data_IF_589682571985
#
_entry.id   IF_589682571985
#
_cell.length_a   1.000
_cell.length_b   1.000
_cell.length_c   1.000
_cell.angle_alpha   90.00
_cell.angle_beta   90.00
_cell.angle_gamma   90.00
#
_symmetry.space_group_name_H-M   'P 1'
#
loop_
_entity.id
_entity.type
_entity.pdbx_description
1 polymer ?
#
# COMPACT_ATOMS: atom_id res chain seq x y z
N UNK A 1 -0.72 59.97 -35.22
CA UNK A 1 0.18 60.61 -34.35
C UNK A 1 -0.30 60.11 -32.45
N UNK A 2 0.72 59.15 -32.67
CA UNK A 2 -0.05 58.44 -31.66
C UNK A 2 0.72 59.33 -30.25
N UNK A 3 0.36 59.75 -29.00
CA UNK A 3 0.74 60.77 -28.18
C UNK A 3 1.62 59.63 -27.36
N UNK A 4 2.66 60.48 -27.34
CA UNK A 4 4.11 59.14 -26.00
C UNK A 4 3.39 59.00 -24.64
N UNK A 5 3.39 58.36 -24.30
CA UNK A 5 3.13 58.14 -22.79
C UNK A 5 3.72 58.20 -22.54
N UNK A 6 3.17 58.89 -20.92
CA UNK A 6 4.07 60.07 -20.32
C UNK A 6 4.88 58.32 -19.10
N UNK A 7 6.07 58.52 -19.31
CA UNK A 7 6.75 57.13 -18.16
C UNK A 7 6.40 57.45 -16.97
N UNK A 8 5.92 58.96 -16.56
CA UNK A 8 5.34 58.98 -14.95
C UNK A 8 4.30 58.11 -14.59
N UNK A 9 3.19 58.17 -16.16
CA UNK A 9 1.84 57.77 -15.41
C UNK A 9 2.38 56.07 -15.92
N UNK A 10 3.03 55.33 -16.14
CA UNK A 10 3.41 53.77 -16.22
C UNK A 10 4.01 53.69 -14.62
N UNK A 11 5.15 54.21 -13.97
CA UNK A 11 5.60 54.40 -13.18
C UNK A 11 3.83 54.43 -12.18
N UNK A 12 3.20 55.27 -11.54
CA UNK A 12 2.06 55.25 -11.05
C UNK A 12 1.42 54.54 -11.16
N UNK A 13 1.07 53.77 -12.58
CA UNK A 13 0.23 52.11 -12.30
C UNK A 13 0.91 51.04 -11.51
N UNK A 14 2.40 50.97 -11.88
CA UNK A 14 2.77 50.13 -11.46
C UNK A 14 2.74 50.10 -10.05
N UNK A 15 2.93 51.05 -9.10
CA UNK A 15 2.88 51.86 -7.39
C UNK A 15 1.69 50.99 -7.20
N UNK A 16 0.28 51.52 -7.85
CA UNK A 16 -0.79 51.45 -7.78
C UNK A 16 -1.35 50.01 -7.63
N UNK A 17 -0.93 49.14 -8.92
CA UNK A 17 -1.08 47.83 -8.98
C UNK A 17 -0.24 46.87 -7.61
N UNK A 18 0.91 47.49 -7.53
CA UNK A 18 1.27 46.73 -6.07
C UNK A 18 0.61 46.98 -4.94
N UNK A 19 0.47 48.21 -4.44
CA UNK A 19 -0.49 48.41 -3.32
C UNK A 19 -1.81 47.70 -3.11
N UNK A 20 -2.52 47.53 -4.38
CA UNK A 20 -3.43 47.29 -4.78
C UNK A 20 -3.49 45.43 -4.09
N UNK A 21 -2.54 44.71 -4.76
CA UNK A 21 -2.12 43.45 -5.01
C UNK A 21 -2.09 43.49 -3.36
N UNK A 22 -1.41 44.28 -2.60
CA UNK A 22 -1.02 44.02 -0.80
C UNK A 22 -2.17 44.28 -0.44
N UNK A 23 -2.73 45.08 -0.62
CA UNK A 23 -4.38 45.35 0.00
C UNK A 23 -4.85 44.11 -0.04
N UNK A 24 -4.90 43.25 -1.33
CA UNK A 24 -5.77 42.02 -1.59
C UNK A 24 -5.08 41.23 -0.52
N UNK A 25 -3.45 40.68 -1.09
CA UNK A 25 -3.10 39.53 -0.35
C UNK A 25 -2.90 38.93 1.27
N UNK A 26 -2.66 40.72 2.06
CA UNK A 26 -2.49 40.99 3.24
C UNK A 26 -3.89 40.38 4.04
N UNK A 27 -5.04 40.70 4.26
CA UNK A 27 -6.05 39.84 4.41
C UNK A 27 -6.33 38.35 4.41
N UNK A 28 -5.86 38.33 3.45
CA UNK A 28 -5.80 36.46 3.32
C UNK A 28 -4.79 35.56 3.67
N UNK A 29 -3.45 35.98 4.39
CA UNK A 29 -2.28 35.85 4.70
C UNK A 29 -2.85 35.70 6.66
N UNK A 30 -3.34 36.96 7.09
CA UNK A 30 -4.00 36.81 8.30
C UNK A 30 -5.03 36.05 8.90
N UNK A 31 -5.96 35.82 7.90
CA UNK A 31 -7.39 34.69 7.78
C UNK A 31 -6.90 33.30 8.37
N UNK A 32 -5.43 33.47 7.75
CA UNK A 32 -5.00 31.68 7.04
C UNK A 32 -4.03 31.76 8.46
N UNK A 33 -3.45 32.27 9.05
CA UNK A 33 -2.41 32.16 10.30
C UNK A 33 -3.76 32.27 11.53
N UNK A 34 -5.17 33.08 11.31
CA UNK A 34 -5.87 33.04 12.59
C UNK A 34 -6.68 31.41 12.71
N UNK A 35 -6.46 31.07 11.18
CA UNK A 35 -7.10 29.54 11.34
C UNK A 35 -6.20 28.63 12.02
N UNK A 36 -4.87 28.83 10.98
CA UNK A 36 -3.85 27.95 11.71
C UNK A 36 -3.71 28.05 13.11
N UNK A 37 -4.14 29.33 14.01
CA UNK A 37 -3.61 29.55 15.83
C UNK A 37 -4.93 28.47 16.51
N UNK A 38 -6.06 29.19 15.81
CA UNK A 38 -7.35 28.74 16.40
C UNK A 38 -7.32 27.28 16.39
N UNK A 39 -7.18 26.76 15.45
CA UNK A 39 -6.80 24.84 15.18
C UNK A 39 -6.15 24.55 15.83
N UNK A 40 -4.43 24.88 16.13
CA UNK A 40 -3.39 24.82 16.89
C UNK A 40 -3.67 24.83 18.36
N UNK A 41 -4.61 25.97 18.82
CA UNK A 41 -5.20 26.07 20.24
C UNK A 41 -6.09 25.14 20.35
N UNK A 42 -7.01 25.00 19.61
CA UNK A 42 -7.99 23.55 19.89
C UNK A 42 -7.29 22.39 19.91
N UNK A 43 -6.46 22.04 18.87
CA UNK A 43 -6.16 20.58 19.15
C UNK A 43 -4.88 20.52 20.17
N UNK A 44 -4.39 21.61 20.47
CA UNK A 44 -3.64 21.87 22.15
C UNK A 44 -4.73 21.49 23.21
N UNK A 45 -5.81 22.18 23.47
CA UNK A 45 -6.60 22.00 24.07
C UNK A 45 -7.01 21.01 24.69
N UNK A 46 -7.15 19.74 23.06
CA UNK A 46 -8.12 18.76 23.16
C UNK A 46 -7.30 17.80 23.58
N UNK A 47 -5.36 17.61 23.55
CA UNK A 47 -4.67 17.16 24.07
C UNK A 47 -4.29 17.15 25.77
N UNK A 48 -4.36 18.28 26.46
CA UNK A 48 -4.32 18.47 27.22
C UNK A 48 -5.64 17.94 27.91
N UNK A 49 -6.63 17.65 27.50
CA UNK A 49 -8.02 17.47 27.93
C UNK A 49 -7.88 16.03 27.98
N UNK A 50 -7.50 15.13 27.10
CA UNK A 50 -7.11 13.72 27.05
C UNK A 50 -6.20 13.25 28.16
N UNK A 51 -4.93 14.41 27.80
CA UNK A 51 -3.63 13.58 28.87
C UNK A 51 -4.33 13.83 30.47
N UNK A 52 -5.07 15.01 30.10
CA UNK A 52 -5.95 14.91 31.94
C UNK A 52 -6.79 13.87 32.12
N UNK A 53 -7.89 13.43 31.20
CA UNK A 53 -8.91 12.27 31.34
C UNK A 53 -7.85 10.84 31.51
N UNK A 54 -6.98 10.50 30.81
CA UNK A 54 -6.11 9.47 30.85
C UNK A 54 -5.35 9.42 32.10
N UNK A 55 -5.00 10.76 33.14
CA UNK A 55 -4.46 10.64 34.25
C UNK A 55 -5.30 10.47 35.52
N UNK A 56 -6.32 10.78 34.88
CA UNK A 56 -7.86 10.74 36.09
C UNK A 56 -7.84 9.10 35.97
N UNK A 57 -8.44 8.86 34.98
CA UNK A 57 -8.52 7.34 34.64
C UNK A 57 -7.65 6.33 35.30
N UNK A 58 -6.22 6.67 35.42
CA UNK A 58 -5.25 5.50 36.25
C UNK A 58 -5.11 6.20 37.81
N UNK A 59 -5.14 6.96 38.00
CA UNK A 59 -4.92 7.66 39.36
C UNK A 59 -6.90 8.14 40.51
N UNK A 60 -7.90 8.35 39.40
CA UNK A 60 -9.05 8.25 40.08
C UNK A 60 -9.14 9.59 40.62
N UNK A 61 -7.92 10.67 40.42
CA UNK A 61 -7.71 11.88 40.96
C UNK A 61 -7.65 13.17 39.68
N UNK A 62 -8.09 14.10 40.06
CA UNK A 62 -7.71 15.34 38.99
C UNK A 62 -6.26 15.75 39.51
N UNK A 63 -5.64 16.28 38.38
CA UNK A 63 -4.09 16.90 38.77
C UNK A 63 -4.04 18.05 39.06
N UNK A 64 -3.12 18.51 40.24
CA UNK A 64 -2.86 19.26 41.14
C UNK A 64 -2.52 20.55 39.87
N UNK A 65 -3.34 21.75 40.58
CA UNK A 65 -3.52 22.99 39.62
C UNK A 65 -2.46 23.84 38.61
N UNK A 66 -1.42 23.28 39.43
CA UNK A 66 -0.45 23.81 38.56
C UNK A 66 0.76 22.89 37.96
N UNK A 67 0.81 21.49 37.37
CA UNK A 67 1.81 20.64 36.79
C UNK A 67 1.60 20.07 35.82
N UNK A 68 1.85 20.97 34.38
CA UNK A 68 1.56 20.36 33.00
C UNK A 68 2.35 19.46 32.49
N UNK A 69 3.95 19.77 33.48
CA UNK A 69 4.89 19.15 33.32
C UNK A 69 4.88 17.62 33.79
N UNK A 70 4.30 17.61 35.06
CA UNK A 70 3.89 16.56 36.19
C UNK A 70 2.95 15.42 35.30
N UNK A 71 2.74 16.35 34.60
CA UNK A 71 1.25 15.49 33.27
C UNK A 71 1.90 14.65 32.23
N UNK A 72 2.80 15.45 31.55
CA UNK A 72 4.06 14.97 30.79
C UNK A 72 5.07 13.43 31.38
N UNK A 73 5.67 14.12 32.14
CA UNK A 73 6.50 12.52 33.03
C UNK A 73 5.67 11.73 33.43
N UNK A 74 4.30 12.13 33.95
CA UNK A 74 3.26 11.01 34.13
C UNK A 74 2.94 10.10 32.69
N UNK A 75 3.06 10.38 31.90
CA UNK A 75 2.54 9.81 30.65
C UNK A 75 3.59 9.06 29.84
N UNK A 76 5.32 10.28 30.25
CA UNK A 76 6.33 9.65 29.81
C UNK A 76 6.96 8.68 30.44
N UNK A 77 6.19 7.99 31.64
CA UNK A 77 6.37 7.06 32.77
C UNK A 77 5.65 5.83 32.65
N UNK A 78 4.20 6.03 31.99
CA UNK A 78 4.20 4.75 31.57
C UNK A 78 4.47 3.59 30.70
N UNK A 79 5.22 2.36 31.15
CA UNK A 79 5.19 1.80 30.65
C UNK A 79 4.80 0.50 29.37
N UNK A 80 3.20 0.89 29.62
CA UNK A 80 2.76 0.04 29.04
C UNK A 80 2.00 0.84 27.44
N UNK A 81 1.92 2.50 27.60
CA UNK A 81 2.23 3.06 26.74
C UNK A 81 3.29 2.94 25.90
N UNK A 82 4.34 3.50 26.65
CA UNK A 82 5.99 3.45 26.01
C UNK A 82 5.79 1.47 24.84
N UNK A 83 5.68 0.95 25.86
CA UNK A 83 5.71 -0.47 25.01
C UNK A 83 4.46 -0.54 23.67
N UNK A 84 3.27 -0.31 23.81
CA UNK A 84 2.88 0.45 22.59
C UNK A 84 3.58 1.10 21.85
N UNK A 85 3.65 2.39 21.91
CA UNK A 85 4.63 3.29 20.97
C UNK A 85 5.44 2.41 20.45
N UNK A 86 6.52 2.12 20.82
CA UNK A 86 7.43 0.80 20.83
C UNK A 86 7.38 -0.42 20.08
N UNK A 87 6.42 -1.17 20.06
CA UNK A 87 5.44 -1.97 19.15
C UNK A 87 5.06 -1.30 18.31
N UNK A 88 4.72 -0.19 17.91
CA UNK A 88 4.17 0.86 16.68
C UNK A 88 5.23 0.92 16.11
N UNK A 89 6.44 1.88 16.30
CA UNK A 89 7.76 2.13 15.87
C UNK A 89 8.25 0.92 14.90
N UNK A 90 8.76 -0.14 15.40
CA UNK A 90 9.02 -1.23 15.04
C UNK A 90 8.12 -1.97 14.20
N UNK A 91 6.80 -2.16 14.18
CA UNK A 91 5.47 -2.67 13.31
C UNK A 91 6.07 -1.68 11.81
N UNK A 92 6.23 -0.21 11.95
CA UNK A 92 6.24 0.19 10.93
C UNK A 92 7.84 0.15 10.20
N UNK A 93 8.99 -0.12 11.18
CA UNK A 93 10.06 -0.28 10.64
C UNK A 93 10.23 -1.59 9.12
N UNK A 94 9.50 -2.69 10.03
CA UNK A 94 9.13 -3.57 9.15
C UNK A 94 8.46 -3.98 8.03
N UNK A 95 7.76 -3.15 8.28
CA UNK A 95 6.06 -2.54 7.38
C UNK A 95 6.78 -1.84 5.79
N UNK A 96 7.76 -0.92 6.23
CA UNK A 96 8.92 -0.06 5.22
C UNK A 96 9.75 -0.79 4.87
N UNK A 97 10.07 -1.77 5.61
CA UNK A 97 11.08 -2.21 5.13
C UNK A 97 10.84 -3.66 4.00
N UNK A 98 9.43 -4.17 4.37
CA UNK A 98 8.74 -5.54 2.90
C UNK A 98 8.20 -4.46 2.20
N UNK A 99 7.60 -3.19 2.68
CA UNK A 99 6.85 -2.15 1.13
C UNK A 99 8.26 -1.91 0.12
N UNK A 100 9.25 -1.59 0.39
CA UNK A 100 10.36 -1.61 -0.53
C UNK A 100 11.00 -2.58 -1.25
N UNK A 101 10.62 -3.78 -0.52
CA UNK A 101 10.60 -5.49 -1.64
C UNK A 101 9.22 -5.59 -2.25
N UNK A 102 7.65 -4.97 -2.40
CA UNK A 102 7.00 -4.95 -3.15
C UNK A 102 7.14 -3.97 -4.33
N UNK A 103 7.92 -2.98 -4.15
CA UNK A 103 8.25 -1.90 -5.08
C UNK A 103 9.65 -2.19 -5.53
N UNK A 104 9.67 -3.05 -5.96
CA UNK A 104 11.05 -3.69 -6.50
C UNK A 104 10.59 -3.71 -7.91
N UNK A 105 10.57 -2.82 -9.52
CA UNK A 105 9.95 -2.80 -10.45
C UNK A 105 9.48 -4.51 -11.10
N UNK A 106 10.19 -5.45 -10.68
CA UNK A 106 9.91 -6.74 -11.24
C UNK A 106 8.71 -6.84 -10.36
N UNK A 107 8.83 -7.37 -9.06
CA UNK A 107 7.85 -7.82 -8.04
C UNK A 107 6.51 -6.80 -8.16
N UNK A 108 6.36 -5.73 -8.02
CA UNK A 108 5.20 -4.61 -8.03
C UNK A 108 4.49 -5.20 -9.42
N UNK A 109 5.16 -5.24 -10.58
CA UNK A 109 4.74 -5.62 -12.54
C UNK A 109 3.90 -7.57 -11.50
N UNK A 110 4.68 -7.93 -11.26
CA UNK A 110 3.92 -9.69 -11.19
C UNK A 110 2.66 -9.28 -10.01
N UNK A 111 2.09 -8.55 -8.75
CA UNK A 111 1.07 -7.81 -8.14
C UNK A 111 0.25 -7.73 -8.81
N UNK A 112 0.02 -7.17 -9.85
CA UNK A 112 -1.39 -7.12 -10.80
C UNK A 112 -1.53 -8.43 -11.95
N UNK A 113 -0.59 -9.45 -12.02
CA UNK A 113 -0.78 -10.70 -12.88
C UNK A 113 -1.34 -11.82 -11.61
N UNK A 114 -1.11 -11.64 -10.47
CA UNK A 114 -1.22 -12.66 -9.60
C UNK A 114 -2.86 -12.16 -9.19
N UNK A 115 -3.08 -10.73 -8.95
CA UNK A 115 -4.63 -10.50 -8.56
C UNK A 115 -5.40 -11.07 -9.45
N UNK A 116 -5.45 -10.64 -11.03
CA UNK A 116 -6.06 -10.42 -12.09
C UNK A 116 -6.59 -12.06 -12.36
N UNK A 117 -5.24 -13.00 -12.44
CA UNK A 117 -5.51 -14.43 -12.26
C UNK A 117 -6.62 -15.00 -11.20
N UNK A 118 -6.67 -14.43 -10.20
CA UNK A 118 -7.22 -15.06 -9.24
C UNK A 118 -8.64 -14.60 -9.49
N UNK A 119 -8.80 -12.58 -9.78
CA UNK A 119 -10.35 -12.00 -10.16
C UNK A 119 -10.82 -12.85 -11.25
N UNK A 120 -9.99 -13.53 -12.51
CA UNK A 120 -11.33 -13.96 -13.61
C UNK A 120 -11.39 -15.18 -12.87
N UNK A 121 -10.61 -16.30 -12.23
CA UNK A 121 -11.03 -17.26 -11.85
C UNK A 121 -12.40 -17.04 -11.08
N UNK A 122 -12.21 -16.13 -10.07
CA UNK A 122 -13.49 -15.56 -8.90
C UNK A 122 -14.59 -15.20 -9.70
N UNK A 123 -14.34 -14.29 -10.88
CA UNK A 123 -15.98 -14.09 -11.89
C UNK A 123 -16.40 -15.19 -12.93
N UNK A 124 -15.68 -15.60 -13.67
CA UNK A 124 -15.92 -16.66 -14.07
C UNK A 124 -17.07 -18.06 -13.13
N UNK A 125 -16.22 -18.02 -11.97
CA UNK A 125 -17.32 -19.01 -11.15
C UNK A 125 -18.91 -18.48 -10.60
N UNK A 126 -18.10 -16.85 -9.99
CA UNK A 126 -19.47 -16.09 -9.73
C UNK A 126 -20.36 -16.08 -10.52
N UNK A 127 -20.45 -16.19 -12.32
CA UNK A 127 -21.63 -15.53 -13.27
C UNK A 127 -21.93 -17.08 -13.66
N UNK A 128 -21.21 -18.43 -13.37
CA UNK A 128 -21.77 -19.63 -13.86
C UNK A 128 -22.99 -19.88 -14.39
N UNK A 129 -24.53 -19.28 -13.21
CA UNK A 129 -25.63 -19.47 -13.53
C UNK A 129 -26.02 -18.41 -14.59
N UNK A 130 -25.53 -17.28 -15.38
CA UNK A 130 -25.63 -16.71 -16.28
C UNK A 130 -25.29 -17.45 -18.14
N UNK A 131 -24.23 -18.41 -17.82
CA UNK A 131 -23.22 -19.07 -18.58
C UNK A 131 -24.16 -20.50 -18.89
N UNK A 132 -24.78 -20.99 -17.94
CA UNK A 132 -25.58 -22.05 -18.23
C UNK A 132 -26.83 -22.12 -19.40
N UNK A 133 -27.05 -21.03 -19.97
CA UNK A 133 -28.10 -21.11 -21.32
C UNK A 133 -27.57 -20.95 -22.07
N UNK A 134 -25.92 -20.95 -22.31
CA UNK A 134 -24.85 -20.71 -23.32
C UNK A 134 -23.73 -21.62 -23.24
N UNK A 135 -24.10 -22.82 -23.99
CA UNK A 135 -23.35 -24.12 -23.73
C UNK A 135 -22.07 -23.83 -24.38
N UNK A 136 -21.25 -22.60 -25.54
CA UNK A 136 -20.37 -22.45 -26.01
C UNK A 136 -19.46 -21.29 -25.05
N UNK A 137 -20.49 -20.98 -23.64
CA UNK A 137 -19.98 -19.76 -23.32
C UNK A 137 -19.04 -20.90 -21.94
N UNK A 138 -20.09 -21.52 -21.59
CA UNK A 138 -19.67 -22.73 -20.70
C UNK A 138 -18.15 -23.82 -21.06
N UNK A 139 -18.31 -24.39 -22.16
CA UNK A 139 -16.74 -24.63 -22.70
C UNK A 139 -15.73 -24.07 -22.94
N UNK A 140 -16.12 -22.39 -23.35
CA UNK A 140 -15.42 -21.64 -22.75
C UNK A 140 -14.13 -21.44 -21.83
N UNK A 141 -15.22 -21.15 -20.86
CA UNK A 141 -15.34 -20.88 -18.78
C UNK A 141 -14.72 -22.10 -18.65
N UNK A 142 -14.82 -23.61 -18.92
CA UNK A 142 -13.90 -24.27 -18.78
C UNK A 142 -12.95 -24.65 -19.24
N UNK A 143 -12.42 -24.11 -20.63
CA UNK A 143 -11.05 -24.30 -21.01
C UNK A 143 -9.89 -23.31 -20.67
N UNK A 144 -10.67 -21.97 -20.20
CA UNK A 144 -10.15 -20.67 -19.88
C UNK A 144 -9.53 -20.97 -18.16
N UNK A 145 -10.95 -21.99 -17.21
CA UNK A 145 -10.40 -22.18 -16.05
C UNK A 145 -9.04 -23.05 -15.62
N UNK A 146 -9.10 -24.24 -16.40
CA UNK A 146 -7.91 -25.38 -16.68
C UNK A 146 -6.65 -24.34 -17.16
N UNK A 147 -6.81 -23.47 -18.33
CA UNK A 147 -5.50 -23.05 -18.40
C UNK A 147 -4.57 -22.60 -17.77
N UNK A 148 -5.76 -21.33 -16.97
CA UNK A 148 -5.57 -20.88 -15.39
C UNK A 148 -4.64 -21.70 -14.37
N UNK A 149 -5.43 -22.41 -14.20
CA UNK A 149 -4.42 -23.17 -13.65
C UNK A 149 -3.09 -23.82 -14.05
N UNK A 150 -2.98 -24.18 -14.76
CA UNK A 150 -1.54 -24.28 -15.59
C UNK A 150 -0.86 -22.94 -15.42
N UNK A 151 -1.16 -21.72 -15.51
CA UNK A 151 -0.31 -20.45 -15.16
C UNK A 151 -0.06 -20.68 -13.40
N UNK A 152 -1.06 -21.05 -12.91
CA UNK A 152 -0.54 -20.99 -11.08
C UNK A 152 0.14 -21.73 -10.91
N UNK A 153 -0.31 -23.56 -11.21
CA UNK A 153 1.11 -24.60 -10.76
C UNK A 153 1.70 -25.55 -11.72
N UNK A 154 2.09 -25.21 -13.07
CA UNK A 154 2.64 -25.60 -14.47
C UNK A 154 4.00 -25.72 -13.67
N UNK A 155 4.13 -26.87 -14.63
CA UNK A 155 5.84 -27.77 -14.52
C UNK A 155 6.38 -27.19 -15.15
N UNK A 156 5.82 -26.08 -16.43
CA UNK A 156 6.38 -25.55 -18.05
C UNK A 156 7.07 -24.52 -17.42
N UNK A 157 6.50 -23.43 -16.45
CA UNK A 157 7.26 -22.41 -15.84
C UNK A 157 7.44 -21.99 -14.08
N UNK A 158 8.42 -23.18 -13.57
CA UNK A 158 8.34 -23.68 -12.06
C UNK A 158 8.98 -22.23 -11.25
N UNK A 159 9.74 -21.51 -11.94
CA UNK A 159 10.25 -20.39 -11.37
C UNK A 159 9.68 -19.23 -11.51
N UNK A 160 8.84 -18.96 -12.58
CA UNK A 160 8.02 -18.25 -12.08
C UNK A 160 6.19 -18.21 -10.97
N UNK A 161 5.64 -19.25 -11.30
CA UNK A 161 4.98 -19.84 -10.32
C UNK A 161 5.38 -20.13 -8.77
N UNK A 162 6.55 -20.07 -8.78
CA UNK A 162 7.06 -20.19 -7.08
C UNK A 162 7.42 -18.46 -7.25
N UNK A 163 8.10 -17.55 -7.65
CA UNK A 163 7.91 -16.25 -7.57
C UNK A 163 6.81 -15.66 -7.18
N UNK A 164 5.74 -15.67 -8.11
CA UNK A 164 4.75 -15.39 -7.82
C UNK A 164 4.08 -15.77 -6.23
N UNK A 165 3.90 -16.65 -6.20
CA UNK A 165 3.63 -17.37 -4.62
C UNK A 165 4.10 -16.97 -3.62
N UNK A 166 5.66 -16.74 -4.05
CA UNK A 166 6.07 -15.78 -2.41
C UNK A 166 6.05 -13.97 -2.58
N UNK A 167 6.02 -13.38 -3.92
CA UNK A 167 5.28 -12.30 -3.92
C UNK A 167 3.60 -12.51 -3.21
N UNK A 168 3.24 -12.88 -3.65
CA UNK A 168 1.94 -13.19 -3.09
C UNK A 168 1.57 -13.50 -1.19
N UNK A 169 2.53 -14.29 -1.07
CA UNK A 169 2.62 -14.43 0.45
C UNK A 169 3.59 -13.27 1.13
N UNK A 170 4.24 -12.41 0.82
CA UNK A 170 4.91 -11.56 1.45
C UNK A 170 3.91 -9.99 1.06
N UNK A 171 3.10 -10.38 0.45
CA UNK A 171 1.87 -9.34 0.05
C UNK A 171 0.84 -9.43 0.94
N UNK A 172 0.56 -10.85 1.29
CA UNK A 172 -0.46 -10.80 2.14
C UNK A 172 0.01 -10.96 3.60
N UNK A 173 1.10 -11.34 3.98
CA UNK A 173 2.11 -10.85 5.10
C UNK A 173 2.31 -9.43 5.55
N UNK A 174 1.85 -8.51 4.51
CA UNK A 174 2.59 -6.81 4.44
C UNK A 174 0.66 -6.75 5.69
N UNK A 175 0.05 -6.74 4.91
CA UNK A 175 -1.57 -6.95 4.82
C UNK A 175 -1.74 -6.93 6.77
N UNK A 176 -1.56 -8.27 6.91
CA UNK A 176 -1.84 -9.18 8.21
C UNK A 176 -1.08 -9.31 9.39
N UNK A 177 0.24 -8.30 9.00
CA UNK A 177 1.44 -7.75 10.27
C UNK A 177 0.82 -7.60 11.42
N UNK A 178 -0.33 -7.09 12.08
CA UNK A 178 -0.78 -7.20 13.54
C UNK A 178 -1.64 -8.55 13.82
N UNK A 179 -1.47 -9.40 13.02
CA UNK A 179 -2.05 -10.65 13.21
C UNK A 179 -1.18 -11.89 13.92
N UNK A 180 0.39 -11.37 13.94
CA UNK A 180 1.11 -11.81 13.87
C UNK A 180 2.16 -11.40 14.68
N UNK A 181 3.11 -12.34 15.45
CA UNK A 181 4.36 -11.62 16.45
C UNK A 181 5.37 -11.30 15.07
N UNK A 182 5.85 -9.83 15.51
CA UNK A 182 6.63 -9.36 14.72
C UNK A 182 7.99 -9.99 14.29
N UNK A 183 8.77 -10.70 15.00
CA UNK A 183 9.87 -11.48 15.10
C UNK A 183 9.27 -12.77 14.18
N UNK A 184 8.26 -13.43 14.23
CA UNK A 184 7.92 -14.25 13.19
C UNK A 184 7.55 -13.61 11.81
N UNK A 185 6.94 -12.22 11.74
CA UNK A 185 6.61 -12.09 10.62
C UNK A 185 8.29 -11.70 9.88
N UNK A 186 9.23 -10.86 10.64
CA UNK A 186 11.04 -10.38 10.19
C UNK A 186 11.29 -11.89 9.55
N UNK A 187 11.01 -12.87 10.06
CA UNK A 187 11.72 -14.19 9.77
C UNK A 187 10.53 -14.95 8.42
N UNK A 188 9.24 -14.59 8.28
CA UNK A 188 8.60 -15.33 6.93
C UNK A 188 9.06 -14.48 6.03
N UNK A 189 9.19 -12.82 5.98
CA UNK A 189 9.53 -11.57 5.03
C UNK A 189 10.84 -11.93 4.38
N UNK A 190 12.13 -12.09 5.21
CA UNK A 190 12.93 -12.73 5.33
C UNK A 190 12.98 -13.85 4.31
N UNK A 191 12.65 -15.04 4.70
CA UNK A 191 12.47 -16.36 4.14
C UNK A 191 11.73 -15.97 2.23
N UNK A 192 10.80 -15.17 2.36
CA UNK A 192 10.21 -14.88 1.26
C UNK A 192 10.74 -14.43 0.43
N UNK A 193 11.52 -13.22 0.85
CA UNK A 193 12.67 -12.53 -0.28
C UNK A 193 13.54 -13.22 -0.56
N UNK A 194 14.51 -13.89 0.19
CA UNK A 194 15.61 -15.55 0.24
C UNK A 194 15.15 -15.92 -1.21
N UNK A 195 13.69 -16.61 -1.03
CA UNK A 195 13.56 -16.99 -2.04
C UNK A 195 13.10 -16.27 -3.60
N UNK A 196 12.61 -15.24 -2.94
CA UNK A 196 12.80 -14.08 -4.56
C UNK A 196 13.75 -13.95 -5.15
N UNK A 197 14.95 -13.95 -4.37
CA UNK A 197 16.53 -13.20 -4.89
C UNK A 197 16.88 -14.93 -5.83
N UNK A 198 16.52 -16.05 -5.33
CA UNK A 198 17.15 -17.35 -6.03
C UNK A 198 15.86 -17.76 -7.37
N UNK A 199 14.49 -17.25 -6.97
CA UNK A 199 13.69 -17.72 -8.43
C UNK A 199 13.40 -16.75 -9.44
N UNK A 200 13.94 -15.31 -9.19
CA UNK A 200 14.24 -14.09 -10.12
C UNK A 200 14.51 -14.12 -11.45
N UNK A 201 16.08 -14.58 -10.95
CA UNK A 201 17.16 -14.34 -12.32
C UNK A 201 16.72 -15.90 -13.21
N UNK A 202 15.90 -17.00 -12.74
CA UNK A 202 15.56 -17.85 -13.64
C UNK A 202 14.28 -18.41 -14.18
N UNK A 203 13.24 -17.02 -13.99
CA UNK A 203 12.42 -16.92 -14.99
C UNK A 203 12.04 -17.17 -16.24
N UNK A 204 10.91 -17.75 -16.64
CA UNK A 204 10.79 -18.56 -17.84
C UNK A 204 9.79 -17.43 -18.87
N UNK A 205 10.70 -16.39 -18.83
CA UNK A 205 9.68 -14.92 -19.40
C UNK A 205 8.96 -15.34 -20.91
N UNK A 206 9.77 -15.99 -21.80
CA UNK A 206 10.07 -16.16 -23.31
C UNK A 206 8.13 -16.78 -22.95
N UNK A 207 8.35 -17.72 -22.12
CA UNK A 207 7.42 -19.32 -22.45
C UNK A 207 6.34 -18.58 -21.46
N UNK A 208 6.47 -17.86 -20.52
CA UNK A 208 5.30 -17.23 -19.59
C UNK A 208 4.34 -16.49 -21.00
N UNK A 209 5.74 -15.33 -21.23
CA UNK A 209 4.54 -14.41 -22.64
C UNK A 209 3.51 -14.84 -23.66
N UNK A 210 4.90 -16.17 -24.30
CA UNK A 210 3.99 -16.70 -25.34
C UNK A 210 2.61 -17.78 -24.71
N UNK A 211 2.85 -18.55 -23.63
CA UNK A 211 1.83 -18.93 -22.91
C UNK A 211 0.67 -18.15 -22.59
N UNK A 212 0.77 -16.82 -22.23
CA UNK A 212 -0.25 -15.86 -22.00
C UNK A 212 -0.70 -15.00 -23.19
N UNK A 213 0.17 -14.82 -24.07
CA UNK A 213 -0.52 -14.08 -25.50
C UNK A 213 -1.86 -15.12 -25.58
N UNK A 214 -1.38 -16.42 -26.02
CA UNK A 214 -2.47 -17.68 -25.89
C UNK A 214 -4.09 -17.45 -24.82
N UNK A 215 -3.40 -17.53 -23.84
CA UNK A 215 -4.69 -17.20 -23.28
C UNK A 215 -5.34 -16.07 -22.80
N UNK A 216 -4.93 -15.03 -23.97
CA UNK A 216 -4.96 -13.43 -23.78
C UNK A 216 -6.25 -13.40 -24.89
N UNK A 217 -5.96 -14.44 -26.15
CA UNK A 217 -6.82 -14.64 -27.20
C UNK A 217 -8.18 -15.44 -26.70
N UNK A 218 -8.04 -16.38 -26.08
CA UNK A 218 -8.88 -17.34 -26.00
C UNK A 218 -10.14 -16.50 -24.85
N UNK A 219 -9.45 -15.85 -23.67
CA UNK A 219 -10.67 -15.22 -22.75
C UNK A 219 -11.13 -13.77 -23.76
N UNK A 220 -10.43 -12.93 -24.64
CA UNK A 220 -10.89 -11.83 -24.96
C UNK A 220 -11.95 -12.20 -26.26
N UNK A 221 -11.73 -13.80 -26.99
CA UNK A 221 -12.73 -14.44 -27.78
C UNK A 221 -14.31 -14.97 -27.07
N UNK A 222 -13.72 -15.22 -25.72
CA UNK A 222 -15.17 -15.47 -24.31
C UNK A 222 -15.70 -13.67 -24.45
N UNK A 223 -14.71 -13.10 -24.19
CA UNK A 223 -15.63 -11.97 -23.57
C UNK A 223 -16.35 -11.62 -25.16
N UNK A 224 -15.43 -11.22 -26.18
CA UNK A 224 -16.84 -11.30 -27.14
C UNK A 224 -18.01 -11.90 -27.47
N UNK A 225 -17.96 -12.89 -27.24
CA UNK A 225 -19.24 -14.52 -27.37
C UNK A 225 -20.18 -13.99 -25.98
N UNK A 226 -19.55 -13.41 -25.00
CA UNK A 226 -20.92 -13.37 -23.78
C UNK A 226 -21.24 -11.89 -24.58
N UNK A 227 -20.75 -11.10 -25.02
CA UNK A 227 -20.73 -9.38 -25.61
C UNK A 227 -21.91 -9.81 -26.64
N UNK A 228 -22.56 -10.96 -27.16
CA UNK A 228 -23.48 -11.14 -28.53
C UNK A 228 -24.68 -11.88 -27.78
N UNK A 229 -24.26 -12.33 -26.30
CA UNK A 229 -25.55 -12.55 -25.76
C UNK A 229 -26.59 -11.56 -24.57
N UNK A 230 -27.87 -11.98 -24.08
CA UNK A 230 -28.15 -11.51 -22.86
C UNK A 230 -27.86 -11.67 -21.37
N UNK A 231 -26.43 -12.28 -21.40
CA UNK A 231 -25.56 -11.72 -20.27
C UNK A 231 -25.10 -10.60 -20.16
N UNK A 232 -25.12 -9.56 -20.80
CA UNK A 232 -24.66 -8.21 -21.42
C UNK A 232 -25.55 -7.33 -20.46
N UNK A 233 -27.23 -7.93 -20.47
CA UNK A 233 -27.99 -6.62 -19.63
C UNK A 233 -28.33 -7.67 -18.37
N UNK A 234 -27.57 -8.45 -18.07
CA UNK A 234 -27.37 -8.59 -16.35
C UNK A 234 -26.11 -9.00 -15.17
N UNK A 235 -25.05 -8.66 -16.65
CA UNK A 235 -23.70 -8.78 -15.84
C UNK A 235 -22.77 -7.98 -16.20
N UNK A 236 -21.94 -6.64 -15.91
CA UNK A 236 -20.72 -6.81 -16.79
C UNK A 236 -19.12 -7.35 -16.71
N UNK A 237 -19.88 -9.05 -16.33
CA UNK A 237 -18.98 -10.08 -16.37
C UNK A 237 -17.84 -9.40 -17.45
N UNK A 238 -18.32 -9.57 -18.91
CA UNK A 238 -17.49 -9.17 -20.28
C UNK A 238 -16.57 -7.97 -20.03
N UNK A 239 -17.15 -6.78 -19.40
CA UNK A 239 -16.23 -5.61 -19.58
C UNK A 239 -15.13 -6.22 -17.92
N UNK A 240 -15.31 -6.92 -16.99
CA UNK A 240 -14.55 -7.32 -15.97
C UNK A 240 -13.29 -8.27 -16.80
N UNK A 241 -13.96 -9.09 -17.26
CA UNK A 241 -13.30 -10.21 -17.42
C UNK A 241 -12.15 -9.64 -18.74
N UNK A 242 -12.46 -8.49 -19.78
CA UNK A 242 -11.76 -7.78 -20.42
C UNK A 242 -10.33 -6.45 -19.65
N UNK A 243 -11.31 -6.26 -18.63
CA UNK A 243 -10.11 -5.30 -17.80
C UNK A 243 -9.08 -5.73 -16.74
N UNK A 244 -9.39 -7.24 -16.81
CA UNK A 244 -8.69 -8.16 -15.88
C UNK A 244 -7.38 -8.70 -17.17
N UNK A 245 -7.74 -8.88 -18.36
CA UNK A 245 -6.98 -9.88 -19.59
C UNK A 245 -5.72 -8.21 -19.52
N UNK A 246 -6.39 -7.61 -19.73
CA UNK A 246 -5.88 -6.32 -20.24
C UNK A 246 -4.66 -5.59 -19.38
N UNK A 247 -4.84 -6.03 -17.71
CA UNK A 247 -4.08 -5.48 -16.60
C UNK A 247 -2.83 -6.52 -17.02
N UNK A 248 -3.29 -8.00 -16.94
CA UNK A 248 -2.12 -8.78 -17.47
C UNK A 248 -1.20 -8.52 -18.11
N UNK A 249 -1.90 -8.20 -19.13
CA UNK A 249 -1.25 -8.06 -20.68
C UNK A 249 -0.12 -6.54 -20.60
N UNK A 250 -0.39 -6.15 -19.78
CA UNK A 250 0.34 -4.41 -19.73
C UNK A 250 1.10 -5.15 -18.74
N UNK A 251 1.04 -5.74 -17.34
CA UNK A 251 2.06 -5.92 -16.47
C UNK A 251 3.12 -7.46 -17.33
N UNK A 252 2.87 -8.40 -18.50
CA UNK A 252 3.53 -8.75 -18.50
C UNK A 252 4.60 -8.41 -19.68
N UNK A 253 4.08 -7.01 -20.12
CA UNK A 253 4.77 -6.07 -21.02
C UNK A 253 5.62 -5.21 -20.25
N UNK A 254 5.03 -4.83 -19.01
CA UNK A 254 6.55 -4.22 -18.28
C UNK A 254 7.68 -5.10 -17.75
N UNK A 255 6.90 -6.44 -17.18
CA UNK A 255 7.77 -7.21 -17.05
C UNK A 255 8.85 -7.74 -17.92
N UNK A 256 8.61 -7.79 -19.35
CA UNK A 256 9.50 -8.13 -20.36
C UNK A 256 10.62 -7.04 -20.66
N UNK A 257 10.29 -5.53 -20.67
CA UNK A 257 11.20 -4.30 -20.23
C UNK A 257 12.24 -4.27 -19.58
N UNK A 258 11.77 -4.67 -18.22
CA UNK A 258 12.29 -4.20 -16.98
C UNK A 258 13.95 -5.08 -17.00
N UNK A 259 15.01 -4.62 -16.12
CA UNK A 259 16.19 -5.38 -16.12
C UNK A 259 16.24 -5.98 -14.83
N UNK A 260 15.92 -6.92 -15.10
CA UNK A 260 16.15 -8.21 -13.93
C UNK A 260 17.07 -8.59 -13.03
N UNK A 261 18.47 -8.24 -13.76
CA UNK A 261 19.83 -8.45 -12.79
C UNK A 261 19.87 -6.87 -12.03
N UNK A 262 19.54 -5.93 -12.44
CA UNK A 262 19.15 -4.68 -11.59
C UNK A 262 18.15 -4.72 -10.12
N UNK A 263 16.93 -5.49 -10.39
CA UNK A 263 16.13 -5.62 -9.67
C UNK A 263 16.57 -6.77 -8.34
N UNK A 264 17.21 -7.90 -9.51
CA UNK A 264 17.95 -8.67 -7.96
C UNK A 264 19.11 -8.30 -6.85
N UNK A 265 19.86 -7.28 -8.07
CA UNK A 265 20.74 -6.56 -6.88
C UNK A 265 19.71 -5.29 -5.75
N UNK A 266 18.81 -5.19 -6.19
CA UNK A 266 18.13 -4.62 -5.16
C UNK A 266 17.51 -5.47 -4.62
N UNK A 267 16.75 -6.39 -4.86
CA UNK A 267 15.97 -7.29 -3.46
C UNK A 267 17.43 -7.91 -2.61
N UNK A 268 18.62 -8.33 -3.30
CA UNK A 268 19.77 -8.55 -2.58
C UNK A 268 19.85 -7.33 -1.27
N UNK A 269 19.67 -6.28 -1.38
CA UNK A 269 19.82 -4.97 -0.59
C UNK A 269 19.15 -5.26 0.45
N UNK A 270 17.34 -5.20 0.04
CA UNK A 270 16.64 -5.05 0.55
C UNK A 270 16.38 -6.48 1.60
N UNK A 271 16.83 -7.33 1.17
CA UNK A 271 17.08 -8.84 2.02
C UNK A 271 18.11 -8.77 3.31
N UNK A 272 19.21 -8.32 2.92
CA UNK A 272 20.31 -7.56 3.93
C UNK A 272 19.20 -6.22 5.10
N UNK A 273 18.06 -5.89 4.56
CA UNK A 273 17.76 -4.77 5.14
C UNK A 273 16.67 -5.15 6.20
N UNK A 274 15.53 -6.37 5.79
CA UNK A 274 14.81 -7.36 6.28
C UNK A 274 15.86 -8.10 7.35
N UNK A 275 16.66 -8.84 7.28
CA UNK A 275 17.46 -9.34 8.15
C UNK A 275 18.22 -8.54 9.35
N UNK A 276 18.49 -7.41 8.43
CA UNK A 276 18.91 -6.33 9.68
C UNK A 276 17.71 -5.53 10.90
N UNK A 277 16.40 -5.71 10.23
CA UNK A 277 15.28 -5.59 11.17
C UNK A 277 15.11 -6.83 12.26
N UNK A 278 15.20 -8.42 11.24
CA UNK A 278 15.13 -9.38 12.39
C UNK A 278 16.00 -9.59 13.75
N UNK A 279 17.21 -9.17 13.27
CA UNK A 279 18.59 -9.04 13.86
C UNK A 279 18.19 -8.11 15.33
N UNK A 280 18.02 -6.97 15.07
CA UNK A 280 17.07 -5.66 15.63
C UNK A 280 16.05 -6.14 16.81
N UNK A 281 15.34 -7.17 16.71
CA UNK A 281 13.67 -7.88 16.68
C UNK A 281 14.53 -8.87 17.93
N UNK A 282 15.12 -9.53 17.69
CA UNK A 282 16.42 -10.22 18.68
C UNK A 282 17.20 -9.95 19.68
N UNK A 283 17.60 -8.35 19.29
CA UNK A 283 18.16 -7.83 20.91
C UNK A 283 17.22 -7.52 22.22
N UNK A 284 18.38 -7.48 23.37
CA UNK A 284 17.29 -8.19 24.38
C UNK A 284 16.75 -7.16 24.63
N UNK A 285 16.91 -5.74 24.49
CA UNK A 285 15.97 -4.59 24.26
C UNK A 285 14.88 -4.47 23.62
N UNK A 286 14.84 -5.51 22.83
CA UNK A 286 13.62 -5.45 21.49
C UNK A 286 12.80 -6.91 22.05
N UNK A 287 13.62 -7.88 22.51
CA UNK A 287 12.97 -9.60 22.40
C UNK A 287 11.94 -9.29 22.67
N UNK A 288 11.51 -9.15 24.08
CA UNK A 288 9.99 -9.37 24.67
C UNK A 288 8.90 -8.15 24.05
N UNK A 289 9.28 -7.02 23.66
CA UNK A 289 8.58 -6.16 22.99
C UNK A 289 8.03 -6.96 21.64
N UNK A 290 8.86 -7.43 20.93
CA UNK A 290 8.41 -8.13 19.73
C UNK A 290 7.92 -9.48 19.22
N UNK A 291 7.75 -9.63 20.34
CA UNK A 291 7.06 -11.15 20.94
C UNK A 291 5.42 -10.96 21.04
N UNK A 292 4.78 -9.74 20.29
CA UNK A 292 3.64 -8.71 20.58
C UNK A 292 3.23 -8.83 19.06
N UNK A 293 2.46 -9.10 19.14
CA UNK A 293 1.09 -8.82 17.61
C UNK A 293 1.74 -7.36 17.19
N UNK A 294 2.41 -7.31 15.57
CA UNK A 294 2.16 -5.48 15.01
C UNK A 294 0.66 -4.91 15.44
N UNK A 295 1.38 -3.62 16.04
CA UNK A 295 0.22 -2.52 16.05
C UNK A 295 0.85 -1.26 15.06
N UNK A 296 -0.39 -0.95 13.42
CA UNK A 296 -0.04 -0.08 12.58
C UNK A 296 -0.35 0.65 12.64
N UNK A 297 -1.51 1.16 13.80
CA UNK A 297 -1.80 2.47 14.33
C UNK A 297 -1.99 2.43 16.09
N UNK A 298 -1.75 3.14 16.39
CA UNK A 298 -2.30 3.58 18.04
C UNK A 298 -3.70 4.18 17.63
N UNK A 299 -4.48 3.65 19.07
CA UNK A 299 -5.63 4.23 19.15
C UNK A 299 -5.25 6.34 19.19
N UNK A 300 -6.72 6.46 19.17
CA UNK A 300 -6.82 8.00 18.89
C UNK A 300 -6.16 8.58 19.89
N UNK A 301 -6.73 8.27 21.25
CA UNK A 301 -6.17 8.79 22.31
C UNK A 301 -4.62 8.64 23.10
N UNK A 302 -4.11 7.28 22.66
CA UNK A 302 -2.46 7.11 22.56
C UNK A 302 -1.56 7.54 21.46
N UNK A 303 -2.59 7.95 20.33
CA UNK A 303 -1.21 8.91 19.37
C UNK A 303 -1.64 10.09 19.87
N UNK A 304 -2.46 10.67 20.72
CA UNK A 304 -2.45 12.25 21.00
C UNK A 304 -1.54 11.81 22.33
N UNK A 305 -1.43 11.54 23.29
CA UNK A 305 -0.58 11.09 24.54
C UNK A 305 0.85 11.11 24.49
N UNK A 306 1.23 10.01 23.33
CA UNK A 306 2.76 10.26 22.78
C UNK A 306 3.58 11.80 21.92
N UNK A 307 2.45 12.37 21.39
CA UNK A 307 2.90 13.52 20.79
C UNK A 307 3.22 15.00 21.86
N UNK A 308 2.74 14.52 23.12
CA UNK A 308 2.80 15.47 24.12
C UNK A 308 4.50 15.73 24.92
#
# INVERSE_FOLDING_TARGET
>A
MAAKGSIILKLLIVVCALALWQVISLPGKIWSEEQHLEKTSRDNMNSIYEAQMYYYGKTKRFMPEDSLEYLVDFIKSDSALNQRQKIGRLTHVLNDSVNRILDVPTIRAMIPISSSLREISGDLEFNTRYFERHDNIMEHKAKVVENLNKITASAEFPNFSKLRNYIDSLSTLQERMNEYKLQNVAQMAQRYVDSMVVYLPKIEMDRVQSYWSGQYSLINDMVKDIKKTDIMQVSSVADRLKKFIDRINTAMSELATLNRQQDVNTLQKYKSGVGKVYNTFLEPDNFLTTENNGIMQLNEIDSILVKL
#
